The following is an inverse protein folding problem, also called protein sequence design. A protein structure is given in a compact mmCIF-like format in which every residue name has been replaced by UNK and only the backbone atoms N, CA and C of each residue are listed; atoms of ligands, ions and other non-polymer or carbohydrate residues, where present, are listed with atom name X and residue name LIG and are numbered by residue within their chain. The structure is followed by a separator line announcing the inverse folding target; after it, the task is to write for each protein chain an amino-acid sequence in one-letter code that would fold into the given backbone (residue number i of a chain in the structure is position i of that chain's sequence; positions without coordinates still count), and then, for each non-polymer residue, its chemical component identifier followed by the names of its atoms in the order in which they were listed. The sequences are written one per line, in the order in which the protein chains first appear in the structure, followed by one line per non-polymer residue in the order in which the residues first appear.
data_IF_475169799662
#
_entry.id   IF_475169799662
#
_cell.length_a   1.000
_cell.length_b   1.000
_cell.length_c   1.000
_cell.angle_alpha   90.00
_cell.angle_beta   90.00
_cell.angle_gamma   90.00
#
_symmetry.space_group_name_H-M   'P 1'
#
loop_
_entity.id
_entity.type
_entity.pdbx_description
1 polymer ?
#
# COMPACT_ATOMS: atom_id res chain seq x y z
N UNK A 3 -2.51 -9.54 12.48
CA UNK A 3 -1.36 -9.42 11.52
C UNK A 3 -1.55 -8.23 10.60
N UNK A 4 -0.63 -7.31 10.61
CA UNK A 4 -0.76 -6.11 9.72
C UNK A 4 0.06 -6.29 8.45
N UNK A 5 -0.55 -6.13 7.32
CA UNK A 5 0.23 -6.18 6.10
C UNK A 5 0.83 -4.81 5.98
N UNK A 6 2.10 -4.70 6.11
CA UNK A 6 2.72 -3.36 6.06
C UNK A 6 2.50 -2.72 4.70
N UNK A 7 1.27 -2.42 4.38
CA UNK A 7 0.95 -1.76 3.08
C UNK A 7 1.87 -0.66 2.85
N UNK A 8 1.82 0.24 3.74
CA UNK A 8 2.65 1.40 3.63
C UNK A 8 4.01 0.99 3.23
N UNK A 9 4.33 -0.12 3.69
CA UNK A 9 5.62 -0.66 3.34
C UNK A 9 5.51 -1.23 1.95
N UNK A 10 4.53 -2.07 1.79
CA UNK A 10 4.26 -2.66 0.48
C UNK A 10 4.35 -1.58 -0.57
N UNK A 11 3.58 -0.58 -0.32
CA UNK A 11 3.49 0.56 -1.23
C UNK A 11 4.64 1.54 -1.03
N UNK A 12 5.64 1.09 -0.34
CA UNK A 12 6.85 1.95 -0.12
C UNK A 12 6.38 3.32 0.31
N UNK A 13 5.99 3.42 1.53
CA UNK A 13 5.42 4.66 2.02
C UNK A 13 5.75 4.87 3.48
N UNK A 14 4.92 5.62 4.10
CA UNK A 14 5.05 5.94 5.54
C UNK A 14 3.97 5.20 6.30
N UNK A 15 4.29 4.80 7.51
CA UNK A 15 3.29 4.09 8.34
C UNK A 15 2.28 5.09 8.94
N UNK A 16 2.59 6.36 8.91
CA UNK A 16 1.65 7.36 9.49
C UNK A 16 1.47 8.52 8.51
N UNK A 17 1.27 8.22 7.26
CA UNK A 17 1.07 9.30 6.24
C UNK A 17 -0.38 9.35 5.76
N UNK A 18 -0.63 10.04 4.69
CA UNK A 18 -2.04 10.13 4.18
C UNK A 18 -2.11 9.53 2.77
N UNK A 19 -3.21 9.69 2.09
CA UNK A 19 -3.29 9.09 0.75
C UNK A 19 -2.30 9.77 -0.20
N UNK A 20 -1.97 11.01 0.05
CA UNK A 20 -0.98 11.67 -0.85
C UNK A 20 0.30 10.85 -0.83
N UNK A 21 0.75 10.49 0.34
CA UNK A 21 1.97 9.64 0.42
C UNK A 21 1.62 8.27 -0.09
N UNK A 22 0.59 7.71 0.46
CA UNK A 22 0.24 6.35 0.06
C UNK A 22 0.18 6.22 -1.44
N UNK A 23 -0.62 6.95 -2.15
CA UNK A 23 -0.60 6.74 -3.61
C UNK A 23 0.74 7.17 -4.13
N UNK A 24 1.32 8.19 -3.60
CA UNK A 24 2.68 8.51 -4.09
C UNK A 24 3.43 7.21 -4.02
N UNK A 25 3.21 6.51 -2.92
CA UNK A 25 3.83 5.18 -2.69
C UNK A 25 3.23 4.13 -3.62
N UNK A 26 1.94 3.93 -3.53
CA UNK A 26 1.25 2.91 -4.36
C UNK A 26 1.22 3.30 -5.81
N UNK A 27 1.29 4.54 -6.08
CA UNK A 27 1.25 4.96 -7.49
C UNK A 27 2.63 4.76 -8.05
N UNK A 28 3.61 5.17 -7.30
CA UNK A 28 4.98 4.91 -7.76
C UNK A 28 5.14 3.41 -7.68
N UNK A 29 4.55 2.83 -6.65
CA UNK A 29 4.57 1.35 -6.47
C UNK A 29 3.81 0.69 -7.57
N UNK A 30 2.53 0.81 -7.51
CA UNK A 30 1.69 0.19 -8.54
C UNK A 30 2.28 0.51 -9.90
N UNK A 31 2.99 1.60 -9.99
CA UNK A 31 3.63 1.95 -11.27
C UNK A 31 4.84 1.04 -11.46
N UNK A 32 5.56 0.81 -10.40
CA UNK A 32 6.72 -0.10 -10.47
C UNK A 32 6.24 -1.52 -10.16
N UNK A 33 4.97 -1.62 -9.80
CA UNK A 33 4.40 -2.93 -9.41
C UNK A 33 3.31 -3.38 -10.37
N UNK A 34 2.68 -2.49 -11.11
CA UNK A 34 1.63 -3.01 -12.02
C UNK A 34 2.29 -4.11 -12.84
N UNK A 35 1.80 -5.30 -12.65
CA UNK A 35 2.43 -6.48 -13.25
C UNK A 35 2.67 -6.34 -14.76
N UNK A 36 1.92 -5.52 -15.42
CA UNK A 36 2.18 -5.31 -16.87
C UNK A 36 3.51 -4.61 -17.01
N UNK A 37 3.91 -3.99 -15.95
CA UNK A 37 5.16 -3.23 -15.92
C UNK A 37 5.56 -3.08 -14.46
N UNK A 38 6.48 -3.82 -14.05
CA UNK A 38 6.89 -3.74 -12.64
C UNK A 38 8.29 -4.31 -12.43
N UNK A 39 9.10 -3.73 -11.59
CA UNK A 39 10.43 -4.37 -11.40
C UNK A 39 10.69 -4.66 -9.93
N UNK A 40 10.09 -5.71 -9.50
CA UNK A 40 10.15 -6.19 -8.10
C UNK A 40 10.24 -7.73 -8.11
N UNK A 41 10.54 -8.31 -6.99
CA UNK A 41 10.59 -9.79 -6.92
C UNK A 41 9.19 -10.37 -7.26
N UNK A 42 8.14 -9.75 -6.77
CA UNK A 42 6.74 -10.23 -7.07
C UNK A 42 5.75 -9.04 -7.06
N UNK A 43 5.73 -8.27 -8.14
CA UNK A 43 4.82 -7.06 -8.24
C UNK A 43 3.38 -7.49 -8.48
N UNK A 44 3.14 -8.59 -9.13
CA UNK A 44 1.73 -9.02 -9.28
C UNK A 44 1.18 -9.04 -7.86
N UNK A 45 1.93 -9.67 -7.00
CA UNK A 45 1.57 -9.74 -5.57
C UNK A 45 1.86 -8.41 -4.91
N UNK A 46 3.07 -7.94 -5.05
CA UNK A 46 3.44 -6.67 -4.44
C UNK A 46 2.46 -5.59 -4.90
N UNK A 47 2.31 -5.41 -6.17
CA UNK A 47 1.32 -4.40 -6.64
C UNK A 47 0.02 -4.68 -5.96
N UNK A 48 -0.50 -5.86 -6.13
CA UNK A 48 -1.76 -6.17 -5.45
C UNK A 48 -1.58 -5.83 -3.98
N UNK A 49 -0.40 -6.05 -3.43
CA UNK A 49 -0.17 -5.69 -2.04
C UNK A 49 -0.34 -4.20 -1.93
N UNK A 50 0.17 -3.49 -2.89
CA UNK A 50 0.02 -2.03 -2.86
C UNK A 50 -1.39 -1.71 -3.07
N UNK A 51 -1.89 -2.13 -4.16
CA UNK A 51 -3.27 -1.87 -4.46
C UNK A 51 -4.11 -2.21 -3.24
N UNK A 52 -3.95 -3.39 -2.68
CA UNK A 52 -4.71 -3.68 -1.44
C UNK A 52 -4.25 -2.72 -0.36
N UNK A 53 -2.99 -2.44 -0.28
CA UNK A 53 -2.56 -1.44 0.71
C UNK A 53 -3.25 -0.19 0.29
N UNK A 54 -2.99 0.11 -0.85
CA UNK A 54 -3.59 1.25 -1.45
C UNK A 54 -5.10 1.22 -1.23
N UNK A 55 -5.71 0.06 -1.13
CA UNK A 55 -7.17 0.12 -0.82
C UNK A 55 -7.21 0.72 0.55
N UNK A 56 -6.72 -0.03 1.49
CA UNK A 56 -6.62 0.46 2.88
C UNK A 56 -6.12 1.84 2.92
N UNK A 57 -4.98 2.01 2.44
CA UNK A 57 -4.40 3.34 2.47
C UNK A 57 -5.31 4.34 1.75
N UNK A 58 -5.89 3.92 0.68
CA UNK A 58 -6.84 4.83 -0.05
C UNK A 58 -8.27 4.58 0.42
N UNK A 59 -8.44 3.81 1.47
CA UNK A 59 -9.80 3.53 1.99
C UNK A 59 -9.91 4.00 3.44
N UNK A 60 -10.68 5.01 3.71
CA UNK A 60 -10.81 5.46 5.11
C UNK A 60 -11.04 4.23 6.00
N UNK A 61 -11.76 3.25 5.50
CA UNK A 61 -12.01 2.03 6.31
C UNK A 61 -10.81 1.11 6.22
N UNK A 62 -10.48 0.62 5.06
CA UNK A 62 -9.30 -0.28 5.02
C UNK A 62 -8.09 0.44 5.63
N UNK A 63 -7.77 1.67 5.27
CA UNK A 63 -6.61 2.26 6.01
C UNK A 63 -6.97 2.22 7.47
N UNK A 64 -8.17 2.61 7.82
CA UNK A 64 -8.58 2.58 9.26
C UNK A 64 -8.32 1.18 9.81
N UNK A 65 -8.93 0.19 9.24
CA UNK A 65 -8.70 -1.19 9.70
C UNK A 65 -7.20 -1.47 9.54
N UNK A 66 -6.67 -1.13 8.40
CA UNK A 66 -5.23 -1.34 8.18
C UNK A 66 -4.47 -0.70 9.34
N UNK A 67 -4.70 0.54 9.52
CA UNK A 67 -4.02 1.26 10.64
C UNK A 67 -4.46 0.66 11.97
N UNK A 68 -5.69 0.21 12.05
CA UNK A 68 -6.18 -0.39 13.31
C UNK A 68 -5.24 -1.51 13.76
N UNK A 69 -4.92 -2.40 12.86
CA UNK A 69 -3.98 -3.50 13.25
C UNK A 69 -2.57 -2.94 13.36
N UNK A 70 -2.22 -2.02 12.50
CA UNK A 70 -0.86 -1.41 12.55
C UNK A 70 -0.67 -0.60 13.86
N UNK A 71 -0.58 0.71 13.78
CA UNK A 71 -0.35 1.54 15.01
C UNK A 71 -1.65 1.82 15.77
N UNK A 72 -2.78 1.88 15.10
CA UNK A 72 -4.04 2.19 15.83
C UNK A 72 -4.57 0.96 16.59
N UNK A 73 -3.78 -0.10 16.66
CA UNK A 73 -4.19 -1.35 17.38
C UNK A 73 -5.68 -1.36 17.73
#
# INVERSE_FOLDING_TARGET
GSELKDYYAIMGVKPTDDLKTIKTAYRRLARKYHPDVSKEPDAEARFKEVAEAWEVLSDEQRRAEYDQMWQHR
#
